data_IF_764504366776
#
_entry.id   IF_764504366776
#
_cell.length_a   1.000
_cell.length_b   1.000
_cell.length_c   1.000
_cell.angle_alpha   90.00
_cell.angle_beta   90.00
_cell.angle_gamma   90.00
#
_symmetry.space_group_name_H-M   'P 1'
#
loop_
_entity.id
_entity.type
_entity.pdbx_description
1 polymer ?
#
# COMPACT_ATOMS: atom_id res chain seq x y z
N UNK A 1 -23.33 18.22 1.30
CA UNK A 1 -22.10 17.79 2.60
C UNK A 1 -21.66 16.22 2.80
N UNK A 2 -20.14 16.87 2.71
CA UNK A 2 -19.42 15.51 2.75
C UNK A 2 -19.41 14.84 4.21
N UNK A 3 -19.68 13.41 3.98
CA UNK A 3 -19.63 13.11 5.18
C UNK A 3 -18.18 12.44 5.78
N UNK A 4 -17.95 12.45 6.97
CA UNK A 4 -17.10 11.54 7.52
C UNK A 4 -16.97 10.16 7.02
N UNK A 5 -15.61 9.74 6.95
CA UNK A 5 -15.22 8.43 6.46
C UNK A 5 -14.30 8.12 5.87
N UNK A 6 -14.04 6.60 5.64
CA UNK A 6 -12.69 6.11 5.31
C UNK A 6 -12.53 7.07 3.52
N UNK A 7 -11.38 6.60 3.23
CA UNK A 7 -11.69 7.33 1.65
C UNK A 7 -12.15 6.25 1.02
N UNK A 8 -12.76 6.16 -0.38
CA UNK A 8 -13.49 5.82 -1.52
C UNK A 8 -12.11 4.48 -1.64
N UNK A 9 -13.20 3.00 -1.31
CA UNK A 9 -12.60 1.86 -1.40
C UNK A 9 -11.74 1.20 -0.71
N UNK A 10 -11.94 1.61 0.81
CA UNK A 10 -11.57 1.64 1.71
C UNK A 10 -12.96 1.71 2.93
N UNK A 11 -12.44 0.62 3.94
CA UNK A 11 -13.62 0.65 4.92
C UNK A 11 -12.61 0.61 6.13
N UNK A 12 -14.16 0.94 7.45
CA UNK A 12 -13.45 0.45 8.48
C UNK A 12 -14.19 -0.62 8.96
N UNK A 13 -13.43 -1.59 9.78
CA UNK A 13 -13.81 -2.91 9.85
C UNK A 13 -13.91 -3.13 11.08
N UNK A 14 -15.49 -2.89 11.95
CA UNK A 14 -16.05 -3.05 13.31
C UNK A 14 -15.85 -4.52 13.71
N UNK A 15 -15.67 -4.38 15.38
CA UNK A 15 -15.37 -5.66 15.96
C UNK A 15 -15.82 -7.11 14.72
N UNK A 16 -17.02 -7.19 14.88
CA UNK A 16 -18.21 -8.28 14.46
C UNK A 16 -17.07 -8.72 13.34
N UNK A 17 -16.87 -7.29 12.28
CA UNK A 17 -16.26 -8.18 11.16
C UNK A 17 -15.20 -8.21 11.10
N UNK A 18 -14.12 -7.80 11.34
CA UNK A 18 -12.55 -7.70 11.97
C UNK A 18 -12.43 -8.79 12.67
N UNK A 19 -13.16 -9.74 13.51
CA UNK A 19 -12.86 -10.88 13.89
C UNK A 19 -13.50 -12.08 12.79
N UNK A 20 -14.62 -11.86 11.95
CA UNK A 20 -14.61 -13.13 11.09
C UNK A 20 -13.58 -13.01 10.28
N UNK A 21 -12.84 -11.65 9.30
CA UNK A 21 -12.24 -11.75 8.66
C UNK A 21 -10.65 -11.88 9.33
N UNK A 22 -10.56 -12.19 10.95
CA UNK A 22 -9.55 -12.33 11.52
C UNK A 22 -9.33 -13.57 11.40
N UNK A 23 -10.74 -14.87 11.56
CA UNK A 23 -10.59 -16.22 11.82
C UNK A 23 -10.31 -16.68 10.21
N UNK A 24 -10.84 -16.10 9.13
CA UNK A 24 -10.63 -16.82 8.03
C UNK A 24 -9.19 -17.06 7.21
N UNK A 25 -8.54 -15.73 7.99
CA UNK A 25 -7.10 -15.44 7.97
C UNK A 25 -6.14 -16.50 8.65
N UNK A 26 -6.50 -16.53 9.64
CA UNK A 26 -5.69 -17.98 10.81
C UNK A 26 -6.20 -19.08 10.05
N UNK A 27 -7.22 -19.33 9.77
CA UNK A 27 -7.81 -20.94 8.87
C UNK A 27 -7.06 -20.97 7.39
N UNK A 28 -7.41 -20.01 6.87
CA UNK A 28 -6.53 -20.24 5.55
C UNK A 28 -4.91 -20.13 6.21
N UNK A 29 -4.24 -19.66 6.70
CA UNK A 29 -3.04 -19.60 6.99
C UNK A 29 -2.47 -20.94 7.34
N UNK A 30 -3.21 -21.35 8.77
CA UNK A 30 -3.07 -22.93 9.32
C UNK A 30 -2.87 -23.63 8.11
N UNK A 31 -3.64 -23.81 7.01
CA UNK A 31 -3.57 -24.49 5.77
C UNK A 31 -1.95 -24.15 5.29
N UNK A 32 -1.84 -23.67 4.82
CA UNK A 32 -0.59 -22.73 3.97
C UNK A 32 0.60 -23.01 4.94
N UNK A 33 0.58 -23.07 6.14
CA UNK A 33 1.63 -23.46 6.73
C UNK A 33 1.45 -25.11 7.14
N UNK A 34 0.99 -25.90 6.63
CA UNK A 34 0.91 -27.42 6.90
C UNK A 34 1.57 -27.97 5.52
N UNK A 35 1.61 -26.74 4.54
CA UNK A 35 2.21 -27.56 3.23
C UNK A 35 3.82 -26.53 3.43
N UNK A 36 4.19 -25.80 4.22
CA UNK A 36 5.92 -25.35 4.76
C UNK A 36 5.55 -23.71 4.43
N UNK A 37 4.38 -23.41 4.03
CA UNK A 37 4.93 -21.82 3.44
C UNK A 37 4.73 -21.24 4.65
N UNK A 38 5.50 -19.99 4.67
CA UNK A 38 5.86 -19.47 5.69
C UNK A 38 5.23 -17.70 5.52
N UNK A 39 4.62 -17.39 6.75
CA UNK A 39 4.07 -15.60 6.21
C UNK A 39 5.52 -14.94 6.10
N UNK A 40 5.01 -13.89 4.67
CA UNK A 40 6.00 -12.77 4.78
C UNK A 40 5.40 -11.23 5.06
N UNK A 41 6.03 -10.45 5.20
CA UNK A 41 5.31 -9.13 5.44
C UNK A 41 6.71 -7.71 4.84
N UNK A 42 5.85 -7.29 4.13
CA UNK A 42 6.64 -6.51 3.21
C UNK A 42 5.78 -4.89 3.37
N UNK A 43 6.74 -3.48 3.52
CA UNK A 43 6.16 -2.26 3.52
C UNK A 43 5.09 -2.08 2.31
N UNK A 44 4.22 -1.76 2.73
CA UNK A 44 3.12 -1.03 1.98
C UNK A 44 4.03 0.19 1.75
N UNK A 45 4.26 1.25 1.89
CA UNK A 45 5.25 2.35 1.45
C UNK A 45 6.93 1.42 0.80
N UNK A 46 7.17 2.00 -0.17
CA UNK A 46 8.32 1.69 -0.68
C UNK A 46 8.40 2.90 -1.97
N UNK A 47 10.17 3.44 -2.01
CA UNK A 47 10.93 3.67 -2.67
C UNK A 47 9.59 3.65 -4.48
N UNK A 48 9.63 4.90 -5.43
CA UNK A 48 9.22 4.80 -6.49
C UNK A 48 10.50 4.13 -7.74
N UNK A 49 11.75 3.99 -7.17
CA UNK A 49 12.36 3.30 -8.03
C UNK A 49 11.99 2.06 -8.00
N UNK A 50 11.49 1.01 -6.92
CA UNK A 50 11.13 -0.18 -6.55
C UNK A 50 9.99 -0.41 -7.26
N UNK A 51 9.22 0.27 -6.99
CA UNK A 51 7.91 0.03 -7.63
C UNK A 51 7.55 0.35 -9.33
N UNK A 52 8.59 1.31 -9.83
CA UNK A 52 8.29 1.48 -11.03
C UNK A 52 9.35 0.08 -11.79
N UNK A 53 10.02 0.10 -11.33
CA UNK A 53 11.14 -0.48 -12.06
C UNK A 53 10.58 -2.07 -12.41
N UNK A 54 9.37 -2.45 -12.30
CA UNK A 54 9.13 -3.90 -12.44
C UNK A 54 7.77 -3.75 -13.03
N UNK A 55 7.37 -2.63 -13.75
CA UNK A 55 5.78 -2.50 -13.99
C UNK A 55 5.61 -2.41 -15.13
N UNK A 56 6.16 -1.21 -15.68
CA UNK A 56 6.12 -0.52 -17.14
C UNK A 56 5.54 0.64 -17.08
N UNK A 57 5.02 1.64 -17.65
CA UNK A 57 4.47 2.80 -17.94
C UNK A 57 2.92 2.61 -17.49
N UNK A 58 2.34 1.87 -17.90
CA UNK A 58 1.49 1.58 -17.50
C UNK A 58 1.08 1.68 -16.14
N UNK A 59 1.63 0.99 -15.30
CA UNK A 59 1.32 0.77 -13.67
C UNK A 59 1.75 2.21 -13.24
N UNK A 60 2.49 2.77 -13.70
CA UNK A 60 2.95 4.43 -13.18
C UNK A 60 1.31 5.33 -12.78
N UNK A 61 0.73 5.46 -13.86
CA UNK A 61 -0.50 6.23 -13.50
C UNK A 61 -1.61 5.15 -12.56
N UNK A 62 -1.43 4.02 -12.01
CA UNK A 62 -2.35 3.41 -10.91
C UNK A 62 -1.37 3.28 -9.78
N UNK A 63 -0.51 3.81 -9.59
CA UNK A 63 0.88 4.08 -8.15
C UNK A 63 0.09 5.28 -7.68
N UNK A 64 -0.34 4.93 -6.86
CA UNK A 64 -0.33 6.07 -5.21
C UNK A 64 0.76 6.81 -5.23
N UNK A 65 0.85 7.54 -5.44
CA UNK A 65 2.12 8.62 -4.83
C UNK A 65 2.36 9.06 -3.58
N UNK A 66 3.27 9.09 -2.86
CA UNK A 66 3.18 10.17 -1.96
C UNK A 66 4.11 11.40 -1.67
N UNK A 67 3.39 12.15 -1.62
CA UNK A 67 4.21 13.37 -1.27
C UNK A 67 4.99 13.53 -0.38
N UNK A 68 6.31 14.29 -0.85
CA UNK A 68 7.36 14.62 -0.27
C UNK A 68 6.71 15.81 0.55
N UNK A 69 7.30 15.60 2.21
CA UNK A 69 7.02 16.39 3.24
C UNK A 69 7.96 17.61 4.05
N UNK A 70 7.82 18.37 4.65
CA UNK A 70 8.37 19.61 4.79
C UNK A 70 9.42 20.15 3.80
N UNK A 71 10.82 20.17 4.55
CA UNK A 71 11.96 20.92 3.23
C UNK A 71 12.22 20.69 2.11
N UNK A 72 11.60 18.56 1.81
CA UNK A 72 12.19 18.22 0.82
C UNK A 72 11.23 18.92 0.14
N UNK A 73 10.16 19.13 0.36
CA UNK A 73 8.85 19.16 -0.53
C UNK A 73 8.94 20.65 -0.90
N UNK A 74 9.33 21.52 -0.30
CA UNK A 74 9.46 22.65 -0.43
C UNK A 74 10.72 22.91 -1.50
N UNK A 75 12.24 22.52 -1.31
CA UNK A 75 12.39 22.52 -2.05
C UNK A 75 12.71 21.62 -3.37
N UNK A 76 11.71 20.46 -3.60
CA UNK A 76 11.55 20.28 -4.35
C UNK A 76 9.83 20.46 -5.83
N UNK A 77 9.37 21.55 -4.92
CA UNK A 77 8.46 22.92 -5.38
C UNK A 77 9.72 24.01 -6.52
N UNK A 78 10.48 24.24 -5.15
CA UNK A 78 11.26 25.15 -5.99
C UNK A 78 12.11 25.05 -7.22
N UNK A 79 12.79 23.72 -7.06
CA UNK A 79 13.57 23.00 -8.10
C UNK A 79 12.84 22.87 -9.48
N UNK A 80 11.51 22.46 -9.17
CA UNK A 80 10.36 22.16 -10.50
C UNK A 80 10.84 20.65 -10.24
N UNK A 81 11.42 19.74 -9.42
CA UNK A 81 11.75 18.60 -9.12
C UNK A 81 10.59 17.53 -9.03
N UNK A 82 10.12 16.23 -8.83
CA UNK A 82 9.52 15.32 -8.83
C UNK A 82 8.63 15.69 -7.28
N UNK A 83 7.72 15.68 -6.75
CA UNK A 83 7.45 16.13 -5.30
C UNK A 83 7.13 14.65 -4.59
N UNK A 84 6.89 14.07 -5.18
CA UNK A 84 7.35 12.00 -4.58
C UNK A 84 8.16 11.25 -5.11
N UNK A 85 8.79 10.33 -4.13
CA UNK A 85 9.57 9.45 -4.17
C UNK A 85 9.54 8.33 -3.67
N UNK A 86 8.46 8.15 -2.81
CA UNK A 86 7.74 7.30 -2.14
C UNK A 86 6.38 6.65 -2.88
N UNK A 87 6.09 5.47 -2.88
CA UNK A 87 4.40 5.32 -3.23
C UNK A 87 3.73 4.29 -2.46
N UNK A 88 2.53 3.98 -2.77
CA UNK A 88 2.24 2.80 -2.09
C UNK A 88 1.87 1.67 -2.89
N UNK A 89 2.28 0.15 -2.30
CA UNK A 89 2.37 -0.99 -3.07
C UNK A 89 1.05 -1.26 -3.42
N UNK A 90 0.80 -1.41 -4.80
CA UNK A 90 -0.58 -1.79 -5.97
C UNK A 90 -1.30 -3.26 -4.72
N UNK A 91 -0.22 -3.84 -4.51
CA UNK A 91 -0.66 -5.27 -4.04
C UNK A 91 0.27 -6.05 -3.00
N UNK A 92 -0.10 -6.63 -1.81
CA UNK A 92 1.11 -7.46 -1.06
C UNK A 92 2.00 -8.19 -1.54
N UNK A 93 1.14 -8.63 -2.81
CA UNK A 93 1.36 -9.93 -3.42
C UNK A 93 2.45 -9.79 -4.70
N UNK A 94 2.52 -8.67 -5.05
CA UNK A 94 3.75 -8.48 -6.12
C UNK A 94 5.20 -7.77 -4.91
N UNK A 95 5.63 -8.57 -5.31
CA UNK A 95 7.04 -7.67 -4.52
C UNK A 95 7.73 -7.16 -5.29
#
# INVERSE_FOLDING_TARGET
MSSIGPPTGMRDWLPQDALLRQHLMETIGKVYRLYGYLPIDTPVMEDLSVLLGKGGGENEKLLFKILKRGEKLAEAQAAGGDLADQGLRFDLTVP
#
